data_IF_671072336738
#
_entry.id   IF_671072336738
#
_cell.length_a   1.000
_cell.length_b   1.000
_cell.length_c   1.000
_cell.angle_alpha   90.00
_cell.angle_beta   90.00
_cell.angle_gamma   90.00
#
_symmetry.space_group_name_H-M   'P 1'
#
loop_
_entity.id
_entity.type
_entity.pdbx_description
1 polymer ?
#
# COMPACT_ATOMS: atom_id res chain seq x y z
N UNK A 1 2.60 -10.79 -2.80
CA UNK A 1 1.66 -10.18 -2.44
C UNK A 1 0.65 -10.84 -1.72
N UNK A 2 -0.24 -12.02 -2.36
CA UNK A 2 -1.24 -12.48 -1.36
C UNK A 2 -0.29 -12.56 0.01
N UNK A 3 0.72 -13.13 0.09
CA UNK A 3 1.21 -14.14 1.64
C UNK A 3 1.58 -12.67 2.45
N UNK A 4 1.67 -11.61 1.96
CA UNK A 4 2.41 -10.52 2.81
C UNK A 4 0.85 -9.94 3.40
N UNK A 5 -0.25 -10.08 2.54
CA UNK A 5 -1.72 -9.64 2.94
C UNK A 5 -2.47 -10.27 4.05
N UNK A 6 -2.29 -11.94 3.37
CA UNK A 6 -1.97 -12.72 4.61
C UNK A 6 -1.67 -12.48 6.20
N UNK A 7 -0.49 -12.18 6.08
CA UNK A 7 -0.08 -11.97 7.26
C UNK A 7 -0.43 -10.87 8.21
N UNK A 8 -0.42 -9.90 7.00
CA UNK A 8 -1.22 -8.30 7.41
C UNK A 8 -2.85 -8.97 8.34
N UNK A 9 -3.62 -10.08 7.61
CA UNK A 9 -4.65 -9.94 8.30
C UNK A 9 -4.44 -10.29 9.12
N UNK A 10 -3.45 -11.55 9.61
CA UNK A 10 -3.48 -12.54 10.98
C UNK A 10 -2.66 -11.34 11.81
N UNK A 11 -1.65 -10.37 12.05
CA UNK A 11 -1.50 -9.74 13.06
C UNK A 11 -2.57 -8.43 13.43
N UNK A 12 -3.27 -7.90 12.17
CA UNK A 12 -4.47 -7.18 12.47
C UNK A 12 -5.69 -7.73 13.60
N UNK A 13 -6.13 -9.06 13.03
CA UNK A 13 -6.77 -9.87 13.90
C UNK A 13 -6.61 -10.30 15.33
N UNK A 14 -4.79 -10.83 15.39
CA UNK A 14 -4.58 -10.65 16.58
C UNK A 14 -4.18 -9.33 17.41
N UNK A 15 -4.04 -8.32 17.03
CA UNK A 15 -4.36 -7.28 17.92
C UNK A 15 -5.72 -6.68 17.94
N UNK A 16 -6.57 -6.85 17.02
CA UNK A 16 -8.01 -6.58 17.66
C UNK A 16 -8.42 -7.12 18.46
N UNK A 17 -8.08 -8.84 18.64
CA UNK A 17 -8.41 -9.96 19.27
C UNK A 17 -7.82 -9.61 20.97
N UNK A 18 -6.56 -8.94 20.69
CA UNK A 18 -5.71 -9.73 22.19
C UNK A 18 -6.02 -7.68 22.98
N UNK A 19 -6.28 -7.01 22.26
CA UNK A 19 -6.21 -5.99 22.69
C UNK A 19 -8.05 -5.59 23.24
N UNK A 20 -8.87 -6.71 23.09
CA UNK A 20 -10.37 -6.52 23.52
C UNK A 20 -10.35 -7.47 25.13
N UNK A 21 -9.31 -8.25 24.35
CA UNK A 21 -9.67 -9.54 25.66
C UNK A 21 -8.78 -9.12 26.56
N UNK A 22 -7.45 -8.75 26.91
CA UNK A 22 -6.17 -8.65 27.56
C UNK A 22 -6.16 -7.12 28.25
N UNK A 23 -6.88 -6.07 27.66
CA UNK A 23 -6.62 -4.48 28.49
C UNK A 23 -4.79 -4.31 28.11
N UNK A 24 -4.66 -4.70 26.56
CA UNK A 24 -3.04 -4.43 26.41
C UNK A 24 -2.60 -3.12 26.56
N UNK A 25 -1.51 -2.80 26.72
CA UNK A 25 -0.84 -1.66 27.12
C UNK A 25 -0.11 -0.90 25.90
N UNK A 26 0.06 -0.31 25.66
CA UNK A 26 0.94 0.21 24.22
C UNK A 26 2.53 -0.17 24.45
N UNK A 27 2.80 0.03 25.43
CA UNK A 27 4.07 -0.09 25.96
C UNK A 27 4.62 -1.49 25.48
N UNK A 28 3.67 -2.97 26.24
CA UNK A 28 4.04 -3.97 25.87
C UNK A 28 4.08 -4.72 24.17
N UNK A 29 2.83 -3.72 23.90
CA UNK A 29 2.56 -4.41 22.28
C UNK A 29 4.33 -3.81 21.68
N UNK A 30 4.71 -2.72 21.63
CA UNK A 30 5.62 -2.11 20.95
C UNK A 30 6.80 -3.25 21.38
N UNK A 31 6.93 -3.37 23.23
CA UNK A 31 7.69 -4.70 23.00
C UNK A 31 7.81 -5.78 22.64
N UNK A 32 6.97 -6.16 22.32
CA UNK A 32 6.54 -8.01 22.29
C UNK A 32 6.52 -7.69 20.85
N UNK A 33 6.36 -6.97 19.49
CA UNK A 33 6.55 -6.78 17.86
C UNK A 33 7.97 -6.70 17.81
N UNK A 34 8.72 -5.61 18.41
CA UNK A 34 9.61 -5.60 18.53
C UNK A 34 10.98 -6.41 18.90
N UNK A 35 10.37 -7.04 19.99
CA UNK A 35 11.46 -8.11 20.50
C UNK A 35 11.15 -9.53 18.89
N UNK A 36 9.70 -9.99 18.34
CA UNK A 36 9.59 -10.83 17.46
C UNK A 36 10.43 -10.23 16.24
N UNK A 37 10.35 -8.95 15.68
CA UNK A 37 11.28 -8.20 14.77
C UNK A 37 12.86 -8.78 14.72
N UNK A 38 13.19 -8.22 15.82
CA UNK A 38 14.50 -8.39 16.29
C UNK A 38 15.24 -10.03 16.60
N UNK A 39 14.25 -11.25 16.77
CA UNK A 39 14.38 -12.38 16.50
C UNK A 39 14.52 -12.78 14.78
N UNK A 40 13.55 -11.97 14.24
CA UNK A 40 13.43 -12.25 12.97
C UNK A 40 14.26 -11.98 12.21
N UNK A 41 14.83 -10.92 12.18
CA UNK A 41 16.00 -9.97 11.79
C UNK A 41 17.30 -10.84 11.94
N UNK A 42 17.76 -10.98 13.37
CA UNK A 42 18.60 -12.10 13.30
C UNK A 42 18.97 -13.25 12.74
N UNK A 43 17.53 -14.01 12.25
CA UNK A 43 17.47 -15.17 11.62
C UNK A 43 17.60 -14.85 10.48
N UNK A 44 17.01 -14.08 9.87
CA UNK A 44 17.31 -13.57 8.39
C UNK A 44 18.43 -13.39 8.15
N UNK A 45 19.65 -12.76 9.04
CA UNK A 45 21.16 -12.28 9.00
C UNK A 45 21.44 -13.83 9.13
N UNK A 46 21.60 -14.76 9.67
CA UNK A 46 22.37 -16.05 9.84
C UNK A 46 21.71 -17.16 9.00
N UNK A 47 20.55 -17.03 8.20
CA UNK A 47 19.95 -18.25 7.48
C UNK A 47 19.97 -17.93 5.67
N UNK A 48 20.17 -16.25 5.83
CA UNK A 48 19.46 -15.90 4.34
C UNK A 48 20.68 -16.42 3.62
N UNK A 49 20.45 -17.52 2.65
CA UNK A 49 21.35 -17.23 1.94
C UNK A 49 21.84 -16.60 0.62
N UNK A 50 23.27 -16.33 0.23
CA UNK A 50 23.58 -15.24 -0.77
C UNK A 50 23.95 -15.83 -1.90
N UNK A 51 22.83 -15.46 -2.76
CA UNK A 51 22.93 -15.62 -4.54
C UNK A 51 23.62 -15.18 -5.30
N UNK A 52 24.19 -15.54 -5.55
CA UNK A 52 24.91 -14.35 -7.10
C UNK A 52 23.79 -14.21 -8.31
N UNK A 53 23.34 -13.01 -8.54
CA UNK A 53 22.76 -12.74 -9.76
C UNK A 53 23.20 -12.95 -10.63
N UNK A 54 22.46 -13.76 -11.81
CA UNK A 54 23.12 -13.65 -13.44
C UNK A 54 23.42 -12.53 -13.90
N UNK A 55 22.18 -11.26 -13.72
CA UNK A 55 23.02 -9.80 -13.79
C UNK A 55 23.61 -9.32 -12.55
N UNK A 56 24.59 -9.02 -12.67
CA UNK A 56 25.23 -7.96 -11.25
C UNK A 56 24.49 -6.89 -11.41
N UNK A 57 24.03 -6.44 -10.00
CA UNK A 57 23.17 -5.13 -10.23
C UNK A 57 24.42 -4.16 -9.79
N UNK A 58 23.93 -2.72 -10.25
CA UNK A 58 24.94 -1.63 -9.73
C UNK A 58 24.78 -1.11 -8.40
N UNK A 59 25.73 -1.33 -8.05
CA UNK A 59 26.01 -1.08 -6.71
C UNK A 59 25.42 0.54 -5.88
N UNK A 60 25.63 1.30 -7.20
CA UNK A 60 25.31 3.11 -7.31
C UNK A 60 24.21 3.03 -7.38
N UNK A 61 23.17 4.38 -6.78
CA UNK A 61 21.77 4.86 -7.08
C UNK A 61 21.90 5.20 -8.39
N UNK A 62 21.13 4.87 -9.34
CA UNK A 62 20.86 5.40 -10.54
C UNK A 62 20.00 6.20 -10.68
N UNK A 63 20.22 7.59 -11.19
CA UNK A 63 18.59 7.96 -11.73
C UNK A 63 19.31 8.86 -13.32
N UNK A 64 18.51 7.94 -14.23
CA UNK A 64 18.75 8.13 -15.81
C UNK A 64 17.55 8.88 -15.82
N UNK A 65 17.25 9.84 -16.75
CA UNK A 65 16.86 10.76 -17.10
C UNK A 65 15.93 10.56 -18.30
N UNK A 66 16.01 8.76 -18.80
CA UNK A 66 15.00 8.40 -19.45
C UNK A 66 13.51 7.38 -18.93
N UNK A 67 14.37 7.37 -17.41
CA UNK A 67 13.17 6.55 -16.31
C UNK A 67 12.22 8.03 -15.69
N UNK A 68 12.54 9.51 -16.24
CA UNK A 68 11.61 10.04 -15.46
C UNK A 68 10.36 10.25 -15.17
N UNK A 69 9.46 9.99 -16.12
CA UNK A 69 8.19 9.49 -15.97
C UNK A 69 7.95 8.27 -14.90
N UNK A 70 8.58 7.06 -14.84
CA UNK A 70 8.66 6.26 -13.56
C UNK A 70 8.53 7.24 -11.72
N UNK A 71 10.06 7.70 -12.30
CA UNK A 71 10.06 8.96 -11.11
C UNK A 71 8.71 9.76 -10.45
N UNK A 72 8.21 10.10 -11.59
CA UNK A 72 7.35 10.91 -11.37
C UNK A 72 5.96 10.48 -10.84
N UNK A 73 5.62 9.40 -12.10
CA UNK A 73 4.17 8.64 -11.07
C UNK A 73 4.40 8.46 -9.99
N UNK A 74 5.78 7.45 -9.55
CA UNK A 74 6.05 7.09 -8.49
C UNK A 74 5.83 7.87 -7.42
N UNK A 75 6.65 9.11 -7.04
CA UNK A 75 6.76 10.73 -6.43
C UNK A 75 5.24 10.24 -6.33
N UNK A 76 4.56 10.67 -7.13
CA UNK A 76 3.02 10.94 -7.20
C UNK A 76 2.36 10.23 -6.59
N UNK A 77 2.77 8.90 -6.63
CA UNK A 77 1.45 7.38 -6.15
C UNK A 77 2.17 7.53 -4.43
N UNK A 78 3.21 7.95 -4.22
CA UNK A 78 3.58 7.84 -2.64
C UNK A 78 3.55 9.14 -1.93
N UNK A 79 3.24 10.45 -2.42
CA UNK A 79 2.52 11.47 -1.72
C UNK A 79 0.81 11.27 -1.86
N UNK A 80 0.51 11.14 -2.86
CA UNK A 80 -0.77 10.59 -2.74
C UNK A 80 -1.27 10.02 -1.43
N UNK A 81 -0.90 8.69 -1.59
CA UNK A 81 -1.02 7.68 -0.64
C UNK A 81 -0.65 8.11 1.15
N UNK A 82 0.55 8.86 0.78
CA UNK A 82 0.75 9.89 2.43
C UNK A 82 -0.44 11.03 2.63
N UNK A 83 -0.92 11.27 2.27
CA UNK A 83 -1.84 12.36 2.23
C UNK A 83 -3.00 11.60 2.39
N UNK A 84 -3.82 10.26 1.65
CA UNK A 84 -5.00 9.74 2.08
C UNK A 84 -4.94 9.46 3.16
N UNK A 85 -3.60 8.55 3.63
CA UNK A 85 -3.34 7.86 5.09
C UNK A 85 -3.81 8.32 5.97
N UNK A 86 -3.30 10.12 5.86
CA UNK A 86 -3.17 10.79 7.13
C UNK A 86 -4.77 11.51 7.31
N UNK A 87 -5.22 12.24 6.08
CA UNK A 87 -6.38 12.88 6.06
C UNK A 87 -7.68 12.07 6.17
N UNK A 88 -7.56 11.28 5.56
CA UNK A 88 -9.05 10.19 5.39
C UNK A 88 -9.11 9.38 6.97
N UNK A 89 -8.21 8.79 7.39
CA UNK A 89 -7.79 8.39 8.50
C UNK A 89 -8.13 9.43 9.48
N UNK A 90 -7.43 10.43 9.81
CA UNK A 90 -8.07 11.71 10.93
C UNK A 90 -9.43 11.83 10.71
N UNK A 91 -10.07 12.50 8.99
CA UNK A 91 -11.45 12.73 8.80
C UNK A 91 -12.39 11.55 9.47
N UNK A 92 -12.27 9.93 9.46
CA UNK A 92 -12.90 9.35 9.84
C UNK A 92 -13.39 9.02 11.32
N UNK A 93 -11.78 9.92 11.89
CA UNK A 93 -11.74 9.68 13.97
C UNK A 93 -12.45 11.40 14.03
N UNK A 94 -12.14 12.55 13.57
CA UNK A 94 -12.66 13.38 13.76
C UNK A 94 -13.74 13.87 13.40
N UNK A 95 -14.59 14.10 12.20
CA UNK A 95 -15.54 14.19 12.01
C UNK A 95 -17.00 13.19 11.79
N UNK A 96 -16.49 11.95 11.80
CA UNK A 96 -17.42 10.96 11.92
C UNK A 96 -17.20 9.72 13.36
N UNK A 97 -16.72 10.26 14.37
CA UNK A 97 -16.15 9.78 15.11
C UNK A 97 -16.36 8.15 15.34
N UNK A 98 -15.41 7.98 14.32
CA UNK A 98 -14.68 6.41 14.59
C UNK A 98 -13.74 6.43 15.45
N UNK A 99 -13.68 5.39 15.95
CA UNK A 99 -12.62 4.94 17.37
C UNK A 99 -11.83 3.80 16.43
N UNK A 100 -10.92 3.69 17.40
CA UNK A 100 -9.91 3.03 16.36
C UNK A 100 -9.83 1.35 15.60
N UNK A 101 -10.77 0.96 16.62
CA UNK A 101 -11.33 -0.45 16.25
C UNK A 101 -12.25 -0.32 15.14
N UNK A 102 -12.91 0.63 14.78
CA UNK A 102 -13.58 0.62 13.59
C UNK A 102 -12.81 1.03 12.40
N UNK A 103 -12.19 1.81 12.78
CA UNK A 103 -10.67 2.21 11.40
C UNK A 103 -10.51 1.14 10.82
N UNK A 104 -10.05 0.16 12.51
CA UNK A 104 -9.13 -0.45 11.41
C UNK A 104 -10.03 -1.63 11.40
N UNK A 105 -10.92 -2.41 11.48
CA UNK A 105 -12.04 -2.91 10.50
C UNK A 105 -12.26 -2.47 8.84
N UNK A 106 -12.23 -0.89 8.68
CA UNK A 106 -12.04 -1.05 7.35
C UNK A 106 -10.76 -1.24 6.58
N UNK A 107 -9.59 -1.18 7.33
CA UNK A 107 -8.71 -1.65 6.93
C UNK A 107 -8.39 -3.08 6.73
N UNK A 108 -9.14 -4.01 7.51
CA UNK A 108 -9.77 -5.15 7.22
C UNK A 108 -9.97 -5.70 5.86
N UNK A 109 -10.77 -5.07 5.67
CA UNK A 109 -11.99 -5.38 4.93
C UNK A 109 -11.63 -5.08 3.69
N UNK A 110 -10.13 -3.38 2.95
CA UNK A 110 -9.73 -3.75 2.50
C UNK A 110 -8.44 -4.46 2.44
N UNK A 111 -7.96 -4.73 2.91
CA UNK A 111 -7.24 -6.04 3.26
C UNK A 111 -7.63 -7.40 2.26
N UNK A 112 -8.80 -7.78 3.00
CA UNK A 112 -10.00 -9.23 1.91
C UNK A 112 -10.07 -8.36 0.53
N UNK A 113 -10.62 -7.37 0.26
CA UNK A 113 -11.17 -7.10 -1.21
C UNK A 113 -9.81 -7.62 -1.92
N UNK A 114 -8.65 -6.47 -1.44
CA UNK A 114 -7.49 -6.85 -2.23
C UNK A 114 -6.98 -7.94 -2.66
N UNK A 115 -7.15 -8.42 -1.72
CA UNK A 115 -6.50 -10.14 -1.70
C UNK A 115 -7.39 -10.76 -2.75
N UNK A 116 -8.40 -10.76 -2.38
CA UNK A 116 -10.12 -11.25 -3.50
C UNK A 116 -9.28 -10.65 -4.89
N UNK A 117 -9.77 -9.60 -4.97
CA UNK A 117 -9.31 -8.53 -6.23
C UNK A 117 -7.97 -8.68 -7.03
N UNK A 118 -6.98 -8.90 -6.26
CA UNK A 118 -5.33 -9.23 -6.74
C UNK A 118 -5.16 -9.90 -8.62
N UNK A 119 -5.95 -11.24 -8.35
CA UNK A 119 -6.32 -11.91 -9.69
C UNK A 119 -6.85 -11.62 -10.86
N UNK A 120 -8.15 -10.49 -10.41
CA UNK A 120 -8.52 -9.75 -11.48
C UNK A 120 -8.50 -8.39 -11.99
N UNK A 121 -6.80 -7.71 -10.85
CA UNK A 121 -6.29 -6.33 -11.23
C UNK A 121 -4.99 -7.04 -12.34
N UNK A 122 -4.39 -8.29 -11.80
CA UNK A 122 -3.25 -9.02 -12.95
C UNK A 122 -4.06 -8.85 -14.33
N UNK A 123 -5.07 -9.64 -14.54
CA UNK A 123 -5.72 -9.96 -15.65
C UNK A 123 -6.28 -8.58 -16.20
N UNK A 124 -6.57 -7.25 -15.69
CA UNK A 124 -6.84 -6.35 -16.05
C UNK A 124 -5.61 -5.28 -17.06
N UNK A 125 -4.35 -5.17 -15.99
CA UNK A 125 -2.94 -4.88 -16.44
C UNK A 125 -2.58 -5.45 -17.92
N UNK A 126 -2.82 -6.91 -18.05
CA UNK A 126 -2.46 -7.47 -18.94
C UNK A 126 -3.51 -7.92 -19.97
N UNK A 127 -4.58 -7.20 -19.51
CA UNK A 127 -5.40 -7.81 -20.61
C UNK A 127 -5.68 -5.79 -21.50
N UNK A 128 -5.45 -4.80 -20.98
CA UNK A 128 -5.85 -3.32 -21.03
C UNK A 128 -4.60 -2.55 -21.49
N UNK A 129 -3.27 -3.05 -20.98
CA UNK A 129 -2.15 -2.63 -20.73
C UNK A 129 -1.79 -1.75 -19.92
N UNK A 130 -0.62 -1.72 -19.27
CA UNK A 130 0.06 -0.51 -18.07
C UNK A 130 -0.78 0.66 -18.22
N UNK A 131 -0.23 1.25 -19.69
CA UNK A 131 -0.78 2.91 -19.87
C UNK A 131 -2.56 3.07 -19.34
N UNK A 132 -3.40 2.27 -19.85
CA UNK A 132 -4.19 2.46 -19.83
C UNK A 132 -5.05 1.65 -18.57
N UNK A 133 -4.88 1.53 -17.49
CA UNK A 133 -4.38 1.05 -16.17
C UNK A 133 -4.19 2.28 -15.32
N UNK A 134 -3.35 2.84 -16.14
CA UNK A 134 -2.62 3.94 -14.91
C UNK A 134 -4.01 5.03 -15.04
N UNK A 135 -4.28 5.48 -16.18
CA UNK A 135 -4.74 6.29 -16.66
C UNK A 135 -6.68 6.29 -16.02
N UNK A 136 -6.85 4.91 -16.26
CA UNK A 136 -7.80 4.30 -15.27
C UNK A 136 -7.90 4.62 -13.62
N UNK A 137 -6.49 4.23 -12.95
CA UNK A 137 -6.56 3.89 -12.06
C UNK A 137 -6.71 5.67 -11.19
N UNK A 138 -5.79 6.68 -12.14
CA UNK A 138 -5.44 8.14 -11.80
C UNK A 138 -6.72 8.94 -12.06
N UNK A 139 -7.61 8.37 -12.69
CA UNK A 139 -8.90 9.26 -12.99
C UNK A 139 -9.94 8.55 -11.92
N UNK A 140 -10.02 7.61 -11.92
CA UNK A 140 -10.81 7.25 -10.25
C UNK A 140 -10.27 7.55 -9.24
N UNK A 141 -9.11 7.77 -9.11
CA UNK A 141 -8.39 8.59 -7.97
C UNK A 141 -9.23 10.04 -7.33
N UNK A 142 -8.60 10.05 -8.92
CA UNK A 142 -8.82 12.15 -8.83
C UNK A 142 -10.75 12.16 -8.29
N UNK A 143 -11.50 11.34 -8.98
CA UNK A 143 -12.83 11.27 -8.21
C UNK A 143 -13.11 11.33 -7.00
N UNK A 144 -12.64 10.08 -6.38
CA UNK A 144 -12.40 9.77 -5.32
C UNK A 144 -12.25 11.36 -4.11
N UNK A 145 -10.83 11.53 -4.33
CA UNK A 145 -10.36 12.84 -3.86
C UNK A 145 -11.28 14.20 -4.08
N UNK A 146 -11.83 14.59 -5.35
CA UNK A 146 -13.12 15.16 -4.88
C UNK A 146 -14.42 15.05 -4.36
N UNK A 147 -14.57 14.21 -4.20
CA UNK A 147 -15.61 13.10 -3.56
C UNK A 147 -15.51 13.24 -2.01
N UNK A 148 -13.96 13.41 -1.81
CA UNK A 148 -13.85 13.44 -0.41
C UNK A 148 -14.28 14.79 -0.23
N UNK A 149 -13.31 16.15 -1.08
CA UNK A 149 -13.90 16.98 -0.91
C UNK A 149 -15.26 17.71 -0.99
N UNK A 150 -16.45 17.08 -1.16
CA UNK A 150 -17.90 17.05 -1.40
C UNK A 150 -18.07 16.68 -0.04
N UNK A 151 -17.77 15.41 0.56
CA UNK A 151 -18.58 15.23 1.83
C UNK A 151 -18.20 16.22 2.86
N UNK A 152 -17.17 17.53 2.82
CA UNK A 152 -16.81 18.45 3.90
C UNK A 152 -18.11 19.65 3.12
N UNK A 153 -18.35 19.81 2.05
CA UNK A 153 -19.01 21.13 1.58
C UNK A 153 -20.50 20.41 1.95
N UNK A 154 -20.93 19.39 0.93
CA UNK A 154 -22.11 19.16 1.19
C UNK A 154 -22.79 17.94 2.38
N UNK A 155 -22.47 17.56 3.32
CA UNK A 155 -22.09 17.14 4.53
C UNK A 155 -22.93 15.89 4.22
N UNK A 156 -22.15 14.89 3.12
CA UNK A 156 -22.83 13.63 3.34
C UNK A 156 -22.60 12.80 4.01
N UNK A 157 -22.75 11.87 4.40
CA UNK A 157 -22.73 10.79 5.54
C UNK A 157 -21.63 10.22 5.89
N UNK A 158 -21.84 9.25 6.59
CA UNK A 158 -20.51 8.01 7.07
C UNK A 158 -20.14 7.13 5.96
N UNK A 159 -21.33 6.55 5.73
CA UNK A 159 -21.27 5.55 4.43
C UNK A 159 -20.99 5.91 3.35
N UNK A 160 -20.88 6.94 2.83
CA UNK A 160 -20.57 7.37 1.83
C UNK A 160 -18.80 7.36 1.82
N UNK A 161 -18.44 8.29 2.69
CA UNK A 161 -16.82 8.60 3.35
C UNK A 161 -16.55 6.81 3.58
N UNK A 162 -17.34 5.95 4.48
CA UNK A 162 -16.27 4.58 4.67
C UNK A 162 -16.08 3.84 3.14
N UNK A 163 -17.43 3.75 1.74
CA UNK A 163 -17.65 3.24 0.41
C UNK A 163 -15.98 3.82 -0.26
N UNK A 164 -15.80 5.27 -0.03
CA UNK A 164 -14.67 5.92 -0.63
C UNK A 164 -13.75 5.48 -0.27
N UNK A 165 -13.46 5.31 1.34
CA UNK A 165 -12.27 4.48 1.78
C UNK A 165 -11.63 3.20 1.05
N UNK A 166 -12.92 2.44 1.01
CA UNK A 166 -12.35 1.04 0.25
C UNK A 166 -12.29 1.50 -1.62
N UNK A 167 -12.92 2.31 -1.88
CA UNK A 167 -13.04 2.26 -3.42
C UNK A 167 -11.17 3.20 -3.73
N UNK A 168 -10.70 3.80 -2.66
CA UNK A 168 -9.71 4.17 -2.89
C UNK A 168 -8.62 3.08 -2.91
N UNK A 169 -8.50 2.86 -1.52
CA UNK A 169 -7.57 1.25 -1.63
C UNK A 169 -7.85 0.45 -2.74
N UNK A 170 -8.94 0.25 -3.66
CA UNK A 170 -9.03 -0.82 -4.73
C UNK A 170 -8.14 -0.26 -5.30
N UNK A 171 -8.49 0.38 -5.70
CA UNK A 171 -7.69 1.60 -7.06
C UNK A 171 -6.34 1.87 -6.77
N UNK A 172 -5.66 2.16 -5.46
CA UNK A 172 -4.56 1.95 -5.50
C UNK A 172 -3.87 0.37 -5.43
N UNK A 173 -4.59 -0.35 -5.42
CA UNK A 173 -3.92 -2.07 -6.37
C UNK A 173 -3.60 -1.81 -7.22
N UNK A 174 -3.93 -1.32 -8.20
CA UNK A 174 -3.78 -0.76 -9.82
C UNK A 174 -2.22 -0.40 -9.56
N UNK A 175 -1.81 0.31 -8.92
CA UNK A 175 -0.17 0.49 -8.96
C UNK A 175 0.93 -0.24 -9.37
N UNK A 176 0.51 -1.33 -9.31
CA UNK A 176 0.99 -3.03 -10.10
C UNK A 176 1.04 -3.04 -11.10
N UNK A 177 0.84 -1.86 -11.61
CA UNK A 177 0.89 -1.42 -13.63
C UNK A 177 2.10 -0.64 -13.57
N UNK A 178 2.32 0.44 -12.41
CA UNK A 178 3.40 1.08 -12.47
C UNK A 178 4.73 0.47 -12.73
N UNK A 179 4.61 -0.72 -11.67
CA UNK A 179 5.79 -1.68 -11.43
C UNK A 179 6.03 -2.22 -12.60
N UNK A 180 4.84 -3.09 -13.25
CA UNK A 180 5.15 -4.12 -14.71
C UNK A 180 6.15 -2.79 -15.70
N UNK A 181 4.94 -1.77 -15.82
CA UNK A 181 5.51 -0.62 -16.54
C UNK A 181 7.28 -0.69 -16.59
N UNK A 182 7.87 -0.44 -15.14
CA UNK A 182 8.99 -0.04 -14.96
C UNK A 182 10.06 -1.03 -15.61
N UNK A 183 9.39 -2.44 -14.95
CA UNK A 183 10.60 -3.16 -15.12
C UNK A 183 10.35 -3.66 -16.72
N UNK A 184 9.46 -3.55 -17.66
CA UNK A 184 9.38 -3.58 -19.01
C UNK A 184 10.70 -2.88 -20.22
N UNK A 185 10.52 -1.71 -19.37
CA UNK A 185 11.26 -0.81 -19.79
C UNK A 185 13.01 -0.70 -19.14
N UNK A 186 13.27 -0.94 -18.36
CA UNK A 186 14.35 -0.75 -17.55
C UNK A 186 15.36 -1.97 -18.26
N UNK A 187 16.34 -1.13 -18.33
CA UNK A 187 17.51 -2.39 -18.64
C UNK A 187 18.08 -2.97 -17.26
N UNK A 188 17.95 -4.64 -17.15
CA UNK A 188 18.01 -4.94 -15.95
C UNK A 188 19.16 -5.55 -14.61
N UNK A 189 20.45 -4.72 -15.43
CA UNK A 189 21.31 -3.85 -14.40
C UNK A 189 21.15 -2.70 -13.69
N UNK A 190 19.74 -2.02 -14.20
CA UNK A 190 19.19 -0.84 -13.45
C UNK A 190 18.30 -1.00 -12.71
N UNK A 191 17.38 -1.98 -12.53
CA UNK A 191 16.13 -2.43 -11.85
C UNK A 191 16.23 -1.74 -10.27
N UNK A 192 17.23 -2.61 -9.85
CA UNK A 192 17.26 -2.52 -8.58
C UNK A 192 17.67 -1.19 -8.02
N UNK A 193 19.12 -0.76 -8.50
CA UNK A 193 19.22 0.70 -8.04
C UNK A 193 18.44 1.59 -8.25
N UNK A 194 17.70 1.42 -9.33
CA UNK A 194 16.19 2.37 -9.87
C UNK A 194 15.44 2.74 -8.98
N UNK A 195 14.83 0.98 -8.52
CA UNK A 195 14.07 0.88 -7.75
C UNK A 195 14.13 1.56 -6.24
N UNK A 196 15.59 1.37 -5.83
CA UNK A 196 16.50 1.79 -4.21
C UNK A 196 15.83 3.04 -4.43
N UNK A 197 15.89 4.13 -5.51
CA UNK A 197 15.82 5.47 -5.77
C UNK A 197 14.39 6.26 -5.42
N UNK A 198 13.66 5.41 -6.01
CA UNK A 198 11.92 5.40 -6.08
C UNK A 198 10.69 4.81 -4.81
N UNK A 199 11.86 4.46 -3.43
CA UNK A 199 11.33 3.36 -2.72
C UNK A 199 11.70 4.65 -1.24
#
# INVERSE_FOLDING_TARGET
LAAGSAATLVAYGLIVMTWRAFDLSYDLVYLVSGGITAVIAVMCYLLYPQFEAPNPQKKRLILRRRYWLYYALQFMAGARRQIFIVFAGFMMVEKFGFDVHEVTALFMINLVINMGLAPVFGRAVARFGERNTLVFEYSGLAIVFLAYGGLYWFGWGVLLASVLYVVDHMLFALALALKTYFQKIADPADIAPTAAVAF
#
